data_IF_748640546088
#
_entry.id   IF_748640546088
#
_cell.length_a   1.000
_cell.length_b   1.000
_cell.length_c   1.000
_cell.angle_alpha   90.00
_cell.angle_beta   90.00
_cell.angle_gamma   90.00
#
_symmetry.space_group_name_H-M   'P 1'
#
loop_
_entity.id
_entity.type
_entity.pdbx_description
1 polymer ?
#
# COMPACT_ATOMS: atom_id res chain seq x y z
N UNK A 1 -26.65 -39.11 -5.34
CA UNK A 1 -25.95 -38.19 -5.14
C UNK A 1 -25.78 -37.23 -5.92
N UNK A 2 -26.81 -36.11 -6.41
CA UNK A 2 -26.90 -35.84 -7.99
C UNK A 2 -25.71 -34.75 -8.16
N UNK A 3 -25.36 -34.93 -9.49
CA UNK A 3 -24.47 -34.00 -10.08
C UNK A 3 -24.41 -32.66 -9.82
N UNK A 4 -25.76 -31.99 -9.50
CA UNK A 4 -25.61 -31.08 -9.14
C UNK A 4 -25.15 -30.15 -7.73
N UNK A 5 -25.31 -30.68 -7.10
CA UNK A 5 -24.36 -30.40 -5.65
C UNK A 5 -23.16 -29.99 -5.97
N UNK A 6 -21.93 -31.23 -6.98
CA UNK A 6 -20.61 -30.72 -7.32
C UNK A 6 -20.18 -30.13 -7.71
N UNK A 7 -21.43 -28.99 -9.16
CA UNK A 7 -21.08 -27.79 -9.96
C UNK A 7 -21.53 -26.72 -9.24
N UNK A 8 -22.65 -26.43 -7.65
CA UNK A 8 -22.71 -25.25 -6.88
C UNK A 8 -21.27 -25.50 -5.83
N UNK A 9 -20.49 -26.32 -5.41
CA UNK A 9 -19.50 -26.47 -4.62
C UNK A 9 -17.86 -26.07 -6.12
N UNK A 10 -17.85 -25.80 -6.94
CA UNK A 10 -16.72 -25.16 -7.99
C UNK A 10 -17.08 -24.02 -7.95
N UNK A 11 -18.45 -23.25 -7.39
CA UNK A 11 -18.87 -21.66 -7.63
C UNK A 11 -18.47 -21.49 -6.36
N UNK A 12 -18.18 -21.44 -5.37
CA UNK A 12 -18.39 -21.26 -3.85
C UNK A 12 -16.59 -21.22 -3.69
N UNK A 13 -16.14 -22.08 -4.06
CA UNK A 13 -14.69 -22.26 -4.77
C UNK A 13 -14.08 -21.03 -5.40
N UNK A 14 -14.23 -19.68 -5.01
CA UNK A 14 -13.73 -18.35 -5.31
C UNK A 14 -12.27 -18.86 -6.17
N UNK A 15 -12.40 -19.29 -7.09
CA UNK A 15 -10.98 -18.89 -8.25
C UNK A 15 -10.46 -17.43 -8.74
N UNK A 16 -10.24 -16.67 -7.74
CA UNK A 16 -9.53 -15.31 -7.36
C UNK A 16 -7.90 -16.11 -7.81
N UNK A 17 -7.18 -15.68 -7.97
CA UNK A 17 -5.88 -15.73 -8.51
C UNK A 17 -5.11 -16.83 -7.94
N UNK A 18 -4.48 -17.62 -9.21
CA UNK A 18 -3.93 -18.43 -8.33
C UNK A 18 -2.68 -18.73 -7.63
N UNK A 19 -2.35 -17.29 -7.48
CA UNK A 19 -1.08 -16.75 -6.41
C UNK A 19 -1.82 -16.65 -4.59
N UNK A 20 -3.12 -16.56 -4.59
CA UNK A 20 -3.54 -16.05 -3.17
C UNK A 20 -2.70 -16.39 -1.91
N UNK A 21 -1.85 -17.64 -1.67
CA UNK A 21 -1.00 -17.39 -0.93
C UNK A 21 0.53 -17.48 -0.90
N UNK A 22 0.90 -16.48 -0.88
CA UNK A 22 2.13 -16.08 -1.02
C UNK A 22 3.11 -15.62 0.16
N UNK A 23 2.92 -16.96 1.19
CA UNK A 23 3.42 -16.66 2.78
C UNK A 23 4.84 -16.58 2.59
N UNK A 24 6.01 -16.71 1.91
CA UNK A 24 7.31 -16.19 2.11
C UNK A 24 6.83 -14.95 2.06
N UNK A 25 6.30 -13.90 1.19
CA UNK A 25 6.03 -12.50 1.53
C UNK A 25 5.63 -12.15 2.45
N UNK A 26 4.67 -13.10 3.14
CA UNK A 26 3.90 -12.67 4.58
C UNK A 26 5.42 -12.48 5.45
N UNK A 27 6.12 -13.51 5.51
CA UNK A 27 7.60 -13.67 6.59
C UNK A 27 7.93 -12.38 6.05
N UNK A 28 8.50 -12.32 5.00
CA UNK A 28 9.50 -11.08 4.46
C UNK A 28 8.91 -9.81 5.00
N UNK A 29 7.34 -9.53 4.82
CA UNK A 29 6.93 -8.62 5.32
C UNK A 29 6.75 -8.41 6.76
N UNK A 30 6.36 -9.56 7.75
CA UNK A 30 6.37 -9.26 8.99
C UNK A 30 7.61 -8.81 9.49
N UNK A 31 9.16 -9.35 8.73
CA UNK A 31 10.64 -8.33 9.93
C UNK A 31 10.37 -7.48 8.89
N UNK A 32 9.84 -7.25 7.86
CA UNK A 32 9.99 -5.47 7.80
C UNK A 32 9.01 -4.56 8.78
N UNK A 33 8.60 -4.89 9.09
CA UNK A 33 7.32 -4.29 10.02
C UNK A 33 7.47 -4.59 11.05
N UNK A 34 8.75 -5.86 11.53
CA UNK A 34 9.16 -5.76 13.04
C UNK A 34 10.24 -5.16 13.12
N UNK A 35 10.68 -4.15 12.05
CA UNK A 35 12.13 -3.20 12.24
C UNK A 35 13.27 -3.53 11.29
N UNK A 36 13.71 -5.00 11.18
CA UNK A 36 14.31 -5.44 10.98
C UNK A 36 14.43 -5.30 9.24
N UNK A 37 14.51 -4.02 8.93
CA UNK A 37 15.01 -3.64 7.51
C UNK A 37 16.12 -4.60 6.71
N UNK A 38 17.02 -4.21 7.11
CA UNK A 38 18.36 -5.16 6.45
C UNK A 38 18.25 -6.78 6.11
N UNK A 39 17.61 -7.61 6.97
CA UNK A 39 17.30 -8.86 7.07
C UNK A 39 16.45 -8.81 6.17
N UNK A 40 14.97 -7.98 6.29
CA UNK A 40 13.77 -8.48 4.74
C UNK A 40 14.58 -8.03 3.37
N UNK A 41 15.16 -6.87 3.78
CA UNK A 41 15.59 -6.62 2.35
C UNK A 41 16.35 -8.02 1.58
N UNK A 42 17.27 -8.41 2.40
CA UNK A 42 18.24 -9.28 1.68
C UNK A 42 17.38 -10.76 1.88
N UNK A 43 16.31 -11.29 2.54
CA UNK A 43 15.34 -12.22 1.78
C UNK A 43 14.58 -11.59 0.88
N UNK A 44 14.27 -10.85 0.61
CA UNK A 44 13.62 -10.32 -0.44
C UNK A 44 14.59 -10.87 -1.64
N UNK A 45 15.70 -10.18 -1.77
CA UNK A 45 16.89 -10.62 -2.29
C UNK A 45 16.82 -11.65 -2.90
N UNK A 46 16.77 -12.20 -1.84
CA UNK A 46 16.71 -14.32 -1.79
C UNK A 46 16.16 -15.15 -2.67
N UNK A 47 14.77 -14.33 -2.43
CA UNK A 47 13.75 -14.81 -3.63
C UNK A 47 13.69 -14.64 -4.48
N UNK A 48 14.10 -13.33 -4.87
CA UNK A 48 14.29 -12.48 -6.46
C UNK A 48 15.50 -13.24 -7.10
N UNK A 49 16.15 -14.07 -6.69
CA UNK A 49 17.43 -14.45 -7.48
C UNK A 49 17.32 -16.52 -7.15
N UNK A 50 15.72 -16.59 -6.86
CA UNK A 50 15.46 -18.08 -7.11
C UNK A 50 14.46 -17.77 -8.04
N UNK A 51 13.60 -16.77 -8.36
CA UNK A 51 12.72 -16.65 -9.31
C UNK A 51 12.93 -15.32 -10.08
N UNK A 52 13.48 -14.94 -11.00
CA UNK A 52 13.85 -13.41 -11.52
C UNK A 52 12.84 -13.51 -12.63
N UNK A 53 12.04 -14.25 -12.50
CA UNK A 53 10.59 -13.68 -13.34
C UNK A 53 9.44 -12.98 -12.46
N UNK A 54 9.74 -13.59 -11.42
CA UNK A 54 8.87 -12.34 -10.12
C UNK A 54 9.27 -11.27 -9.91
N UNK A 55 8.16 -10.39 -10.36
CA UNK A 55 8.32 -8.96 -9.99
C UNK A 55 7.94 -8.60 -7.87
N UNK A 56 7.35 -9.75 -7.48
CA UNK A 56 7.30 -9.33 -6.60
C UNK A 56 7.80 -9.49 -5.22
N UNK A 57 8.86 -10.14 -5.24
CA UNK A 57 10.05 -10.11 -4.06
C UNK A 57 11.08 -8.36 -3.94
N UNK A 58 10.89 -7.91 -5.35
CA UNK A 58 11.85 -7.19 -5.99
C UNK A 58 10.73 -5.83 -5.26
N UNK A 59 9.67 -6.03 -5.56
CA UNK A 59 8.97 -4.60 -5.17
C UNK A 59 8.72 -4.51 -3.51
N UNK A 60 9.44 -5.94 -2.92
CA UNK A 60 9.40 -5.72 -1.31
C UNK A 60 10.88 -5.45 -1.01
N UNK A 61 11.63 -5.95 -1.57
CA UNK A 61 12.65 -5.64 -1.47
C UNK A 61 13.06 -3.65 -1.28
N UNK A 62 12.21 -2.94 -2.20
CA UNK A 62 12.11 -1.88 -2.73
C UNK A 62 11.37 -1.01 -1.18
N UNK A 63 10.41 -2.06 -0.89
CA UNK A 63 9.44 -1.75 0.25
C UNK A 63 10.28 -1.31 1.71
N UNK A 64 11.15 -2.52 1.78
CA UNK A 64 12.17 -2.54 2.73
C UNK A 64 13.02 -1.15 3.49
N UNK A 65 13.60 -0.99 1.81
CA UNK A 65 14.63 0.16 2.24
C UNK A 65 13.48 1.66 1.79
N UNK A 66 12.25 1.81 1.67
CA UNK A 66 11.79 2.82 2.18
C UNK A 66 11.14 2.88 3.38
N UNK A 67 10.94 1.75 3.61
CA UNK A 67 10.48 1.35 5.53
C UNK A 67 11.58 1.91 6.15
N UNK A 68 12.96 1.56 6.00
CA UNK A 68 14.26 1.84 6.57
C UNK A 68 14.48 2.92 6.63
N UNK A 69 14.25 3.94 5.66
CA UNK A 69 14.50 5.64 5.10
C UNK A 69 13.14 6.21 5.92
N UNK A 70 11.95 5.56 5.93
CA UNK A 70 11.54 6.38 7.15
C UNK A 70 11.75 5.81 8.57
N UNK A 71 12.02 5.10 9.13
CA UNK A 71 12.67 4.64 10.22
C UNK A 71 13.92 5.79 10.48
N UNK A 72 14.96 5.94 9.64
CA UNK A 72 15.80 6.74 9.89
C UNK A 72 15.51 8.56 9.19
N UNK A 73 13.80 8.85 9.27
CA UNK A 73 13.91 10.57 8.92
C UNK A 73 15.22 10.61 7.63
N UNK A 74 15.32 9.99 6.86
CA UNK A 74 15.65 10.21 5.80
C UNK A 74 15.01 9.96 4.28
N UNK A 75 14.73 10.48 3.86
CA UNK A 75 14.05 10.45 2.51
C UNK A 75 14.90 10.25 1.19
N UNK A 76 16.31 10.48 1.24
CA UNK A 76 17.35 10.44 0.55
C UNK A 76 18.07 8.91 0.73
N UNK A 77 18.16 8.08 1.62
CA UNK A 77 18.60 7.03 1.99
C UNK A 77 18.50 6.25 1.13
N UNK A 78 19.03 5.35 0.75
CA UNK A 78 19.65 3.83 -0.23
C UNK A 78 18.66 4.49 -1.77
N UNK A 79 17.85 5.96 -1.73
CA UNK A 79 16.91 6.23 -3.14
C UNK A 79 17.19 5.85 -4.66
N UNK A 80 18.78 5.84 -5.11
CA UNK A 80 18.98 5.15 -6.14
C UNK A 80 18.61 3.57 -6.75
N UNK A 81 18.86 3.35 -5.34
CA UNK A 81 18.49 1.59 -4.84
C UNK A 81 16.83 1.47 -4.98
N UNK A 82 16.49 2.17 -4.44
CA UNK A 82 14.55 2.20 -4.40
C UNK A 82 14.22 2.27 -5.86
N UNK A 83 14.90 3.06 -6.74
CA UNK A 83 14.30 3.54 -7.66
C UNK A 83 14.43 2.78 -9.00
N UNK A 84 15.93 1.92 -8.63
CA UNK A 84 15.96 0.90 -9.71
C UNK A 84 15.55 -0.45 -9.32
N UNK A 85 15.41 -0.89 -8.12
CA UNK A 85 14.26 -2.28 -7.92
C UNK A 85 13.26 -1.45 -8.38
N UNK A 86 12.59 -0.80 -7.98
CA UNK A 86 11.09 -0.38 -8.55
C UNK A 86 10.73 -0.63 -9.92
N UNK A 87 12.13 0.01 -10.70
CA UNK A 87 12.45 0.16 -12.44
C UNK A 87 12.23 -1.72 -12.81
N UNK A 88 13.13 -2.55 -12.06
CA UNK A 88 13.07 -3.50 -12.41
C UNK A 88 11.93 -4.28 -12.05
N UNK A 89 11.44 -4.30 -11.09
CA UNK A 89 10.10 -5.04 -10.70
C UNK A 89 8.43 -4.68 -11.52
N UNK A 90 8.80 -2.91 -12.01
CA UNK A 90 7.96 -2.86 -13.13
C UNK A 90 8.15 -3.59 -14.42
N UNK A 91 9.20 -3.90 -14.86
CA UNK A 91 9.80 -4.48 -16.03
C UNK A 91 9.73 -5.98 -16.13
N UNK A 92 10.23 -6.64 -14.70
CA UNK A 92 9.51 -7.55 -15.04
C UNK A 92 7.74 -8.15 -14.53
N UNK A 93 6.90 -7.37 -14.07
CA UNK A 93 5.56 -7.40 -13.74
C UNK A 93 5.39 -6.58 -14.80
N UNK A 94 5.59 -6.18 -16.27
CA UNK A 94 5.01 -5.36 -17.60
C UNK A 94 5.32 -7.33 -18.59
N UNK A 95 6.29 -7.98 -18.10
CA UNK A 95 6.60 -8.86 -18.92
C UNK A 95 5.34 -10.28 -18.46
N UNK A 96 5.23 -10.49 -17.89
CA UNK A 96 4.31 -11.50 -17.38
C UNK A 96 3.30 -11.36 -18.22
N UNK A 97 2.32 -12.98 -18.00
CA UNK A 97 1.13 -12.91 -19.32
C UNK A 97 0.17 -12.02 -19.13
N UNK A 98 -0.98 -11.37 -19.77
CA UNK A 98 -2.05 -10.53 -19.30
C UNK A 98 -2.79 -11.39 -18.68
N UNK A 99 -2.84 -10.71 -17.39
CA UNK A 99 -3.95 -11.16 -16.36
C UNK A 99 -3.63 -10.32 -15.08
N UNK A 100 -4.76 -10.39 -14.45
CA UNK A 100 -5.08 -9.98 -12.75
C UNK A 100 -3.84 -10.12 -12.07
N UNK A 101 -2.91 -11.31 -12.08
CA UNK A 101 -1.60 -11.08 -11.62
C UNK A 101 -0.75 -9.80 -11.74
N UNK A 102 -0.33 -9.84 -13.36
CA UNK A 102 0.10 -8.77 -13.83
C UNK A 102 -0.46 -7.59 -13.83
N UNK A 103 -1.28 -6.85 -13.59
CA UNK A 103 -2.22 -5.63 -13.60
C UNK A 103 -2.00 -5.59 -11.86
N UNK A 104 -1.84 -6.67 -10.94
CA UNK A 104 -1.60 -6.32 -9.54
C UNK A 104 -0.83 -6.14 -8.79
N UNK A 105 0.59 -6.40 -9.64
CA UNK A 105 2.28 -6.44 -9.27
C UNK A 105 2.39 -5.20 -9.94
N UNK A 106 2.01 -4.54 -11.37
CA UNK A 106 2.28 -3.38 -11.93
C UNK A 106 1.71 -2.52 -11.11
N UNK A 107 0.42 -2.62 -10.68
CA UNK A 107 -0.18 -1.61 -9.58
C UNK A 107 0.13 -1.51 -7.98
N UNK A 108 1.37 -2.84 -8.13
CA UNK A 108 2.17 -2.43 -6.29
C UNK A 108 3.25 -1.62 -6.84
N UNK A 109 3.80 -1.98 -7.83
CA UNK A 109 5.69 -1.32 -8.23
C UNK A 109 4.84 0.23 -8.25
N UNK A 110 4.14 0.60 -9.19
CA UNK A 110 3.75 1.94 -9.23
C UNK A 110 3.23 2.52 -8.32
N UNK A 111 2.53 1.67 -7.62
CA UNK A 111 2.18 2.84 -5.97
C UNK A 111 3.36 3.41 -5.37
N UNK A 112 4.60 1.80 -5.21
CA UNK A 112 5.66 2.46 -4.09
C UNK A 112 6.18 3.77 -5.17
N UNK A 113 6.20 3.45 -6.59
CA UNK A 113 7.37 4.45 -6.86
C UNK A 113 6.67 6.11 -7.51
N UNK A 114 5.54 5.66 -7.13
CA UNK A 114 4.77 7.14 -7.24
C UNK A 114 5.17 7.83 -5.69
N UNK A 115 4.61 7.02 -4.47
CA UNK A 115 5.14 7.20 -3.37
C UNK A 115 7.37 7.93 -3.35
N UNK A 116 6.91 6.97 -3.69
CA UNK A 116 8.85 7.32 -4.39
C UNK A 116 8.88 8.65 -4.98
N UNK A 117 8.74 9.22 -6.27
CA UNK A 117 8.30 10.18 -6.71
C UNK A 117 7.87 11.43 -5.96
N UNK A 118 7.01 11.40 -5.17
CA UNK A 118 6.00 12.22 -4.25
C UNK A 118 7.48 12.66 -3.11
N UNK A 119 8.02 12.12 -2.35
CA UNK A 119 8.72 12.37 -1.41
C UNK A 119 10.28 13.32 -1.96
N UNK A 120 10.54 12.70 -3.11
CA UNK A 120 11.71 13.23 -4.28
C UNK A 120 10.98 14.78 -4.76
N UNK A 121 9.69 15.40 -4.46
CA UNK A 121 9.15 16.46 -5.03
C UNK A 121 8.72 16.39 -6.44
N UNK A 122 9.06 15.18 -7.05
CA UNK A 122 8.66 14.74 -8.74
C UNK A 122 6.72 14.50 -8.25
N UNK A 123 6.37 16.04 -7.87
CA UNK A 123 4.46 15.36 -7.70
C UNK A 123 3.90 14.91 -9.17
N UNK A 124 4.44 15.67 -10.28
CA UNK A 124 3.20 15.37 -11.23
C UNK A 124 3.97 13.92 -12.25
N UNK A 125 5.22 13.17 -11.64
CA UNK A 125 5.73 11.55 -12.12
C UNK A 125 4.63 11.43 -11.25
N UNK A 126 4.91 11.48 -9.88
CA UNK A 126 4.38 10.68 -8.59
C UNK A 126 2.49 10.49 -9.13
N UNK A 127 1.98 11.72 -9.67
CA UNK A 127 0.18 11.77 -10.03
C UNK A 127 -0.16 10.82 -11.27
N UNK A 128 0.75 10.83 -12.07
CA UNK A 128 1.02 9.82 -13.35
C UNK A 128 1.05 8.64 -12.94
N UNK A 129 1.83 8.03 -11.98
CA UNK A 129 1.88 6.78 -11.84
C UNK A 129 0.88 6.55 -10.53
N UNK A 130 0.87 6.98 -9.45
CA UNK A 130 -0.54 6.97 -8.84
C UNK A 130 -1.72 6.70 -9.97
N UNK A 131 -1.97 7.11 -10.57
CA UNK A 131 -2.94 6.89 -11.95
C UNK A 131 -2.95 5.79 -12.61
N UNK A 132 -1.52 5.64 -12.81
CA UNK A 132 -1.30 4.00 -13.41
C UNK A 132 -1.40 2.96 -12.59
N UNK A 133 -0.80 3.14 -11.26
CA UNK A 133 -1.76 2.06 -10.15
C UNK A 133 -3.12 1.53 -9.88
N UNK A 134 -3.70 3.26 -10.20
CA UNK A 134 -5.24 3.51 -9.59
C UNK A 134 -5.87 2.33 -11.00
N UNK A 135 -5.83 2.72 -12.96
CA UNK A 135 -6.33 1.87 -13.20
C UNK A 135 -5.72 0.46 -13.71
N UNK A 136 -4.69 -0.17 -13.12
CA UNK A 136 -4.21 -1.42 -13.04
C UNK A 136 -5.28 -2.18 -11.64
N UNK A 137 -5.03 -1.63 -10.69
CA UNK A 137 -5.82 -2.23 -9.42
C UNK A 137 -7.55 -2.26 -9.64
N UNK A 138 -8.01 -1.18 -10.27
CA UNK A 138 -9.38 -1.46 -11.67
C UNK A 138 -9.60 -2.69 -12.20
N UNK A 139 -8.39 -2.69 -13.29
CA UNK A 139 -8.34 -3.72 -14.05
C UNK A 139 -8.40 -5.22 -13.24
N UNK A 140 -7.43 -5.43 -12.38
CA UNK A 140 -7.80 -6.26 -10.93
C UNK A 140 -9.51 -6.57 -10.17
N UNK A 141 -9.87 -5.56 -9.82
CA UNK A 141 -10.89 -5.50 -9.20
C UNK A 141 -12.34 -5.72 -10.22
N UNK A 142 -12.03 -5.69 -11.77
CA UNK A 142 -12.85 -6.31 -12.55
C UNK A 142 -13.05 -7.66 -12.91
N UNK A 143 -11.60 -8.13 -12.99
CA UNK A 143 -11.63 -9.53 -12.72
C UNK A 143 -11.75 -10.21 -11.66
N UNK A 144 -11.66 -9.88 -10.57
CA UNK A 144 -11.33 -10.32 -8.83
C UNK A 144 -11.84 -9.43 -8.02
N UNK A 145 -13.04 -9.25 -8.11
CA UNK A 145 -13.64 -8.18 -7.12
C UNK A 145 -12.82 -8.12 -5.69
N UNK A 146 -12.81 -9.69 -5.48
CA UNK A 146 -11.95 -9.87 -4.05
C UNK A 146 -10.64 -9.83 -3.31
N UNK A 147 -10.06 -8.78 -4.25
CA UNK A 147 -8.77 -8.36 -4.31
C UNK A 147 -8.87 -7.27 -2.97
N UNK A 148 -8.63 -7.53 -1.41
CA UNK A 148 -8.61 -6.59 -0.69
C UNK A 148 -7.31 -5.44 -0.75
N UNK A 149 -6.45 -5.83 -0.86
CA UNK A 149 -4.93 -5.47 -0.87
C UNK A 149 -5.04 -4.63 -1.80
N UNK A 150 -6.21 -4.56 -3.24
CA UNK A 150 -5.81 -3.15 -4.49
C UNK A 150 -6.60 -2.08 -3.68
N UNK A 151 -7.51 -2.37 -2.24
CA UNK A 151 -8.06 -0.96 -2.15
C UNK A 151 -6.89 -0.28 -1.24
N UNK A 152 -5.69 -0.85 -1.08
CA UNK A 152 -4.50 -0.13 -0.30
C UNK A 152 -4.35 1.37 -1.02
N UNK A 153 -3.87 0.77 -2.39
CA UNK A 153 -3.71 1.97 -3.58
C UNK A 153 -4.83 2.75 -3.62
N UNK A 154 -5.84 2.17 -3.98
CA UNK A 154 -6.62 3.15 -3.94
C UNK A 154 -7.42 4.08 -3.19
N UNK A 155 -7.29 3.41 -1.92
CA UNK A 155 -7.65 4.64 -0.88
C UNK A 155 -7.07 5.70 -1.08
N UNK A 156 -5.54 5.61 -1.35
CA UNK A 156 -4.29 6.46 -0.98
C UNK A 156 -4.35 7.41 -1.93
N UNK A 157 -4.80 6.92 -3.38
CA UNK A 157 -5.02 7.58 -4.90
C UNK A 157 -6.69 8.50 -4.05
N UNK A 158 -7.84 7.80 -4.05
CA UNK A 158 -9.36 8.84 -3.83
C UNK A 158 -8.90 9.59 -2.45
N UNK A 159 -8.20 9.75 -1.44
CA UNK A 159 -7.45 10.55 -0.15
C UNK A 159 -7.15 11.68 -0.80
N UNK A 160 -5.90 11.16 -1.34
CA UNK A 160 -4.31 12.13 -1.78
C UNK A 160 -5.25 13.18 -2.73
N UNK A 161 -6.01 12.63 -3.60
CA UNK A 161 -6.70 13.58 -5.12
C UNK A 161 -7.71 14.36 -4.29
N UNK A 162 -8.55 14.24 -3.42
CA UNK A 162 -9.57 14.69 -2.34
C UNK A 162 -8.93 16.06 -1.36
N UNK A 163 -7.66 15.57 -0.86
CA UNK A 163 -6.79 16.26 -0.26
C UNK A 163 -5.42 17.38 -0.42
N UNK A 164 -5.61 17.18 -2.15
CA UNK A 164 -5.06 18.18 -2.78
C UNK A 164 -5.15 19.53 -3.04
N UNK A 165 -4.13 20.64 -2.82
CA UNK A 165 -4.70 21.65 -2.90
C UNK A 165 -5.65 22.46 -3.96
N UNK A 166 -6.21 22.90 -3.68
CA UNK A 166 -7.78 24.01 -4.60
C UNK A 166 -7.29 23.82 -5.72
N UNK A 167 -5.70 24.38 -6.43
CA UNK A 167 -5.44 24.80 -7.45
C UNK A 167 -5.16 22.72 -8.36
N UNK A 168 -3.71 21.99 -7.05
CA UNK A 168 -3.86 20.86 -7.51
C UNK A 168 -4.78 20.27 -8.23
N UNK A 169 -6.62 20.39 -7.46
CA UNK A 169 -7.11 19.48 -8.18
C UNK A 169 -8.13 19.93 -9.03
N UNK A 170 -7.93 21.21 -9.75
CA UNK A 170 -8.47 21.81 -10.43
C UNK A 170 -7.40 20.95 -11.79
N UNK A 171 -6.48 21.12 -11.86
CA UNK A 171 -5.31 20.29 -12.86
C UNK A 171 -5.57 19.03 -13.09
N UNK A 172 -5.73 18.49 -11.92
CA UNK A 172 -6.13 17.04 -11.72
C UNK A 172 -7.21 16.86 -12.77
N UNK A 173 -8.51 17.25 -12.54
CA UNK A 173 -9.57 17.09 -13.37
C UNK A 173 -8.96 17.35 -14.66
N UNK A 174 -8.54 18.23 -15.24
CA UNK A 174 -8.28 18.92 -16.42
C UNK A 174 -7.22 17.70 -17.36
N UNK A 175 -6.45 17.20 -16.60
CA UNK A 175 -5.88 16.14 -16.60
C UNK A 175 -5.93 14.76 -17.09
N UNK A 176 -7.51 14.55 -16.27
CA UNK A 176 -8.01 12.91 -16.32
C UNK A 176 -7.58 12.38 -15.15
N UNK A 177 -7.07 12.72 -14.04
CA UNK A 177 -7.09 12.11 -12.73
C UNK A 177 -8.14 11.86 -12.15
N UNK A 178 -9.26 12.48 -12.19
CA UNK A 178 -10.39 12.59 -11.55
C UNK A 178 -10.78 13.76 -10.63
N UNK A 179 -11.63 13.49 -9.32
CA UNK A 179 -11.78 14.04 -8.25
C UNK A 179 -11.81 13.28 -7.22
N UNK A 180 -10.78 13.29 -6.19
CA UNK A 180 -10.61 12.40 -5.23
C UNK A 180 -11.96 12.40 -4.16
N UNK A 181 -12.04 11.36 -3.48
CA UNK A 181 -13.02 11.58 -2.04
C UNK A 181 -12.55 10.80 -1.26
N UNK A 182 -12.10 11.45 -0.22
CA UNK A 182 -11.85 11.34 1.13
C UNK A 182 -12.26 10.21 2.04
N UNK A 183 -13.62 10.43 2.14
CA UNK A 183 -14.07 9.36 2.98
C UNK A 183 -14.43 8.13 2.58
N UNK A 184 -14.41 7.46 0.56
CA UNK A 184 -14.46 6.56 0.09
C UNK A 184 -12.93 6.14 0.38
N UNK A 185 -12.00 7.08 -0.07
CA UNK A 185 -10.40 6.57 0.99
C UNK A 185 -10.40 6.03 1.80
N UNK A 186 -10.58 6.98 2.72
CA UNK A 186 -10.97 6.36 4.35
C UNK A 186 -11.94 5.23 4.46
N UNK A 187 -12.57 4.64 3.77
CA UNK A 187 -13.75 3.82 4.12
C UNK A 187 -12.86 2.66 3.68
N UNK A 188 -11.82 2.59 2.10
CA UNK A 188 -10.72 1.35 1.63
C UNK A 188 -9.72 1.49 2.41
N UNK A 189 -9.16 1.98 2.96
CA UNK A 189 -8.30 2.25 4.14
C UNK A 189 -8.73 0.98 4.97
N UNK A 190 -10.01 1.63 5.85
CA UNK A 190 -10.02 0.53 6.99
C UNK A 190 -10.54 -0.89 6.29
N UNK A 191 -10.86 -0.80 4.99
CA UNK A 191 -11.56 -2.46 4.71
C UNK A 191 -10.10 -3.09 4.73
N UNK A 192 -9.30 -2.79 4.15
CA UNK A 192 -7.85 -3.07 4.37
C UNK A 192 -7.02 -3.17 5.54
N UNK A 193 -7.15 -2.50 6.17
CA UNK A 193 -6.72 -2.68 7.72
C UNK A 193 -7.37 -4.24 8.30
N UNK A 194 -8.65 -3.97 8.10
CA UNK A 194 -8.75 -5.33 9.08
C UNK A 194 -8.96 -6.67 7.71
N UNK A 195 -9.45 -6.42 6.81
CA UNK A 195 -9.54 -7.78 5.43
C UNK A 195 -8.18 -7.90 4.95
N UNK A 196 -7.23 -7.20 4.90
CA UNK A 196 -5.96 -7.52 4.14
C UNK A 196 -5.18 -8.57 4.48
N UNK A 197 -4.42 -8.80 3.25
CA UNK A 197 -3.69 -9.82 3.50
C UNK A 197 -2.01 -9.39 3.36
N UNK A 198 -1.06 -8.81 2.34
CA UNK A 198 -0.18 -8.20 2.24
C UNK A 198 -0.07 -7.11 2.72
N UNK A 199 -1.12 -5.97 2.00
CA UNK A 199 -1.23 -4.74 2.66
C UNK A 199 -1.66 -4.29 3.78
N UNK A 200 -2.06 -5.05 4.63
CA UNK A 200 -2.70 -5.25 5.77
C UNK A 200 -2.42 -3.82 7.22
N UNK A 201 -0.36 -4.35 7.25
CA UNK A 201 0.02 -3.63 8.30
C UNK A 201 0.08 -1.81 8.07
N UNK A 202 0.64 -1.87 6.51
CA UNK A 202 0.62 -0.54 5.52
C UNK A 202 -0.43 -0.26 5.58
N UNK A 203 -1.54 -0.52 5.21
CA UNK A 203 -2.77 0.27 5.03
C UNK A 203 -3.23 0.78 6.78
N UNK A 204 -3.08 -0.05 7.69
CA UNK A 204 -3.27 0.27 8.91
C UNK A 204 -2.84 1.82 9.62
N UNK A 205 -1.16 1.65 9.14
CA UNK A 205 -0.46 2.80 9.05
C UNK A 205 -0.99 4.09 8.63
N UNK A 206 -1.07 3.48 7.19
CA UNK A 206 -1.80 5.04 6.56
C UNK A 206 -2.81 5.69 6.93
N UNK A 207 -3.93 4.64 7.25
CA UNK A 207 -5.44 4.79 7.55
C UNK A 207 -5.08 6.09 8.73
N UNK A 208 -4.20 5.50 9.96
CA UNK A 208 -4.08 6.45 11.19
C UNK A 208 -3.59 7.65 10.96
N UNK A 209 -2.47 7.36 10.28
CA UNK A 209 -1.90 8.66 9.36
C UNK A 209 -2.99 9.49 8.60
N UNK A 210 -3.88 9.23 7.65
CA UNK A 210 -5.51 9.85 7.38
C UNK A 210 -6.00 10.40 8.39
N UNK A 211 -5.89 9.63 9.17
CA UNK A 211 -7.07 10.23 10.63
C UNK A 211 -6.77 11.22 11.23
N UNK A 212 -5.44 11.16 11.43
CA UNK A 212 -4.71 12.85 12.57
C UNK A 212 -4.83 13.44 11.35
N UNK A 213 -4.21 13.75 10.31
CA UNK A 213 -4.75 14.55 9.26
C UNK A 213 -6.00 14.70 8.87
N UNK A 214 -7.05 14.29 9.05
CA UNK A 214 -8.20 14.71 9.00
C UNK A 214 -8.95 15.51 10.35
N UNK A 215 -8.53 15.01 11.88
CA UNK A 215 -8.50 15.86 12.97
C UNK A 215 -8.07 17.65 13.43
N UNK A 216 -6.98 17.12 12.20
CA UNK A 216 -6.52 19.05 12.07
C UNK A 216 -7.31 19.71 11.40
N UNK A 217 -8.22 19.01 10.84
CA UNK A 217 -9.10 19.69 9.60
C UNK A 217 -10.56 19.77 10.41
N UNK A 218 -11.04 18.86 10.86
CA UNK A 218 -12.24 18.88 11.83
C UNK A 218 -12.12 18.96 13.21
N UNK A 219 -12.77 20.25 13.34
CA UNK A 219 -12.46 20.35 15.49
C UNK A 219 -14.01 20.11 15.85
N UNK A 220 -15.00 19.65 15.50
CA UNK A 220 -15.97 19.01 16.29
C UNK A 220 -15.77 17.39 15.95
N UNK A 221 -14.55 16.57 14.69
CA UNK A 221 -14.65 15.39 15.11
C UNK A 221 -13.38 15.07 15.47
N UNK A 222 -12.69 15.82 15.97
CA UNK A 222 -11.10 15.88 16.14
C UNK A 222 -10.90 14.67 17.55
N UNK A 223 -12.01 14.78 18.26
CA UNK A 223 -11.14 13.49 19.66
C UNK A 223 -11.38 12.38 18.89
N UNK A 224 -12.62 12.29 18.66
CA UNK A 224 -13.17 10.86 17.87
C UNK A 224 -12.05 10.14 16.73
N UNK A 225 -11.77 11.08 16.10
CA UNK A 225 -10.69 10.86 14.97
C UNK A 225 -9.16 10.38 15.54
N UNK A 226 -8.94 11.22 16.30
CA UNK A 226 -7.32 10.96 17.38
C UNK A 226 -7.70 9.62 17.97
N UNK A 227 -8.83 9.24 18.54
CA UNK A 227 -8.90 8.46 19.20
C UNK A 227 -8.92 7.17 18.76
N UNK A 228 -9.48 6.93 17.61
CA UNK A 228 -9.61 6.41 16.33
C UNK A 228 -8.07 5.87 15.88
N UNK A 229 -7.31 6.80 15.70
CA UNK A 229 -5.66 6.74 14.86
C UNK A 229 -5.13 6.17 16.49
N UNK A 230 -5.11 6.70 16.94
CA UNK A 230 -4.57 5.88 18.29
C UNK A 230 -4.34 5.01 18.37
N UNK A 231 -5.85 4.28 18.63
CA UNK A 231 -5.98 2.76 18.20
C UNK A 231 -5.38 2.04 17.40
N UNK A 232 -5.34 2.00 15.91
CA UNK A 232 -4.50 1.55 15.28
C UNK A 232 -3.36 1.89 15.19
N UNK A 233 -2.44 2.67 15.54
CA UNK A 233 -0.95 2.76 15.73
C UNK A 233 -0.47 2.09 16.93
N UNK A 234 -1.75 2.09 18.34
CA UNK A 234 -1.03 1.70 19.55
C UNK A 234 -0.88 -0.43 19.24
N UNK A 235 -2.01 -0.62 18.37
CA UNK A 235 -1.51 -2.03 17.70
C UNK A 235 -0.52 -2.57 17.05
N UNK A 236 -0.39 -1.65 16.52
CA UNK A 236 1.12 -1.38 15.54
C UNK A 236 2.54 -1.57 16.20
N UNK A 237 2.31 -0.67 16.98
CA UNK A 237 3.20 -0.86 18.04
C UNK A 237 3.30 -1.62 19.22
N UNK A 238 2.44 -2.29 19.58
CA UNK A 238 2.43 -3.68 20.33
C UNK A 238 3.19 -4.78 19.64
N UNK A 239 2.48 -5.09 18.67
CA UNK A 239 2.52 -6.05 17.54
C UNK A 239 4.36 -6.26 16.96
N UNK A 240 4.74 -4.75 16.93
CA UNK A 240 6.40 -4.61 16.49
C UNK A 240 6.67 -3.37 17.72
N UNK A 241 7.34 -4.00 18.40
CA UNK A 241 7.90 -3.02 19.56
C UNK A 241 9.17 -2.86 18.90
N UNK A 242 9.87 -3.13 17.93
CA UNK A 242 11.14 -3.02 17.10
C UNK A 242 11.14 -1.55 16.56
N UNK A 243 10.09 -1.55 15.45
CA UNK A 243 9.86 -0.88 14.90
C UNK A 243 9.46 0.73 15.20
N UNK A 244 10.74 1.59 15.21
CA UNK A 244 10.92 2.98 15.03
C UNK A 244 9.97 4.06 14.42
N UNK A 245 9.79 3.04 13.06
CA UNK A 245 8.12 4.28 12.76
C UNK A 245 6.70 3.74 13.45
N UNK A 246 6.69 3.09 14.01
CA UNK A 246 4.82 2.88 15.04
C UNK A 246 5.31 3.86 16.11
N UNK A 247 6.78 3.38 17.07
CA UNK A 247 6.70 3.58 18.17
C UNK A 247 6.83 5.14 17.92
N UNK A 248 7.65 5.86 17.22
CA UNK A 248 7.32 6.90 17.15
C UNK A 248 6.07 8.09 16.54
N UNK A 249 5.30 7.49 15.90
CA UNK A 249 4.20 7.51 15.62
C UNK A 249 2.90 7.50 16.93
N UNK A 250 3.05 6.74 17.24
CA UNK A 250 2.42 6.17 18.84
C UNK A 250 2.82 7.90 19.70
N UNK A 251 3.99 7.87 19.56
CA UNK A 251 4.37 9.22 20.75
C UNK A 251 3.63 10.31 20.01
N UNK A 252 3.66 10.74 18.93
CA UNK A 252 3.59 11.75 17.84
C UNK A 252 1.56 12.18 18.44
N UNK A 253 0.61 11.15 18.02
CA UNK A 253 -0.40 10.79 18.58
C UNK A 253 -0.98 11.29 20.32
N UNK A 254 0.18 10.69 20.97
CA UNK A 254 0.03 10.95 22.52
C UNK A 254 0.11 12.17 22.81
N UNK A 255 0.88 12.94 22.24
CA UNK A 255 1.53 14.32 22.69
C UNK A 255 1.08 15.39 22.15
N UNK A 256 0.05 15.08 21.25
CA UNK A 256 -0.75 16.05 20.43
C UNK A 256 -1.80 17.16 21.53
N UNK A 257 -1.60 18.04 22.04
CA UNK A 257 -2.94 18.61 22.79
C UNK A 257 -4.54 18.56 22.43
N UNK A 258 -4.99 18.16 23.18
CA UNK A 258 -6.52 18.17 22.17
C UNK A 258 -7.24 19.23 21.93
#
# INVERSE_FOLDING_TARGET
>A
MPLVAAALLLLQSGAGLPERSRPELRVGLDTVYAGDFPTAAGYFASLSARDSADPAPVIFEAGSYIWWAAALEDDRYEARRIDSLLALAISRAAAQPPGGTREFWLGTAFGYRARQRDVQGHSWAAAKDGKTMSDAYRRVLLADSACVDCYLGLGVYQYGLARASALARFVAKLIGLGSGNAELGISYLRRVSRDGDLARVEATWVLAAALVREAARDRGGRDVLRHEARGYVARLAERYPGNPVFQRFLQEVLESPP
#
